data_IF_430334052301
#
_entry.id   IF_430334052301
#
_cell.length_a   1.000
_cell.length_b   1.000
_cell.length_c   1.000
_cell.angle_alpha   90.00
_cell.angle_beta   90.00
_cell.angle_gamma   90.00
#
_symmetry.space_group_name_H-M   'P 1'
#
loop_
_entity.id
_entity.type
_entity.pdbx_description
1 polymer ?
#
# COMPACT_ATOMS: atom_id res chain seq x y z
N UNK A 1 -2.30 -11.56 3.40
CA UNK A 1 -0.82 -11.21 2.62
C UNK A 1 -0.53 -10.37 3.32
N UNK A 2 -0.74 -9.21 3.91
CA UNK A 2 0.78 -8.84 4.53
C UNK A 2 1.65 -7.12 3.65
N UNK A 3 0.39 -6.59 2.90
CA UNK A 3 0.43 -5.47 2.31
C UNK A 3 1.03 -4.16 3.12
N UNK A 4 0.42 -3.89 4.28
CA UNK A 4 1.31 -3.02 4.86
C UNK A 4 2.38 -2.84 5.82
N UNK A 5 2.46 -4.56 6.36
CA UNK A 5 3.41 -5.06 6.89
C UNK A 5 5.04 -4.92 5.64
N UNK A 6 4.98 -5.06 4.31
CA UNK A 6 5.55 -4.65 3.40
C UNK A 6 6.15 -3.40 3.51
N UNK A 7 5.15 -2.61 3.81
CA UNK A 7 5.30 -0.91 3.28
C UNK A 7 5.94 -0.70 4.26
N UNK A 8 5.61 -0.77 5.16
CA UNK A 8 6.56 -0.20 6.97
C UNK A 8 7.54 -0.81 6.97
N UNK A 9 7.70 -2.01 6.74
CA UNK A 9 9.30 -2.53 7.11
C UNK A 9 10.76 -2.07 5.94
N UNK A 10 9.68 -2.12 4.78
CA UNK A 10 10.76 -1.29 3.28
C UNK A 10 11.21 -0.47 3.71
N UNK A 11 10.14 0.74 3.78
CA UNK A 11 9.74 2.07 3.91
C UNK A 11 10.24 2.76 4.57
N UNK A 12 9.92 2.34 5.74
CA UNK A 12 10.02 2.92 7.38
C UNK A 12 11.05 1.94 8.30
N UNK A 13 11.54 1.21 8.00
CA UNK A 13 13.07 0.89 8.21
C UNK A 13 11.89 -0.01 10.16
N UNK A 14 10.57 -0.23 10.16
CA UNK A 14 10.35 -1.16 10.73
C UNK A 14 10.32 -2.72 10.68
N UNK A 15 10.49 -3.10 12.53
CA UNK A 15 11.43 -4.03 12.68
C UNK A 15 9.65 -5.14 12.20
N UNK A 16 10.20 -6.64 11.62
CA UNK A 16 9.92 -7.42 11.32
C UNK A 16 8.63 -7.73 12.64
N UNK A 17 9.19 -7.90 13.50
CA UNK A 17 8.49 -8.09 14.57
C UNK A 17 7.35 -7.31 15.11
N UNK A 18 7.33 -6.08 15.17
CA UNK A 18 6.80 -5.02 15.18
C UNK A 18 5.58 -4.86 14.37
N UNK A 19 5.57 -5.52 12.73
CA UNK A 19 4.54 -5.49 11.94
C UNK A 19 2.90 -6.39 12.47
N UNK A 20 3.30 -7.06 13.85
CA UNK A 20 2.61 -8.08 14.19
C UNK A 20 1.63 -7.47 15.20
N UNK A 21 1.39 -5.96 15.40
CA UNK A 21 0.52 -4.94 16.15
C UNK A 21 0.47 -4.32 15.28
N UNK A 22 0.35 -4.20 13.73
CA UNK A 22 -0.28 -3.35 12.54
C UNK A 22 -1.88 -3.52 12.93
N UNK A 23 -2.54 -2.43 13.15
CA UNK A 23 -4.37 -2.44 12.55
C UNK A 23 -4.37 -2.61 11.17
N UNK A 24 -5.74 -3.01 11.07
CA UNK A 24 -6.24 -3.25 9.61
C UNK A 24 -6.00 -2.34 8.97
N UNK A 25 -5.76 -2.07 7.34
CA UNK A 25 -5.94 -0.59 6.71
C UNK A 25 -7.76 -0.85 6.14
N UNK A 26 -8.37 0.03 6.64
CA UNK A 26 -9.84 -0.08 6.50
C UNK A 26 -10.12 1.42 4.72
N UNK A 27 -9.15 2.68 4.53
CA UNK A 27 -9.34 3.04 3.57
C UNK A 27 -8.25 2.94 2.66
N UNK A 28 -7.64 3.39 1.55
CA UNK A 28 -6.71 3.96 1.06
C UNK A 28 -5.65 5.29 1.98
N UNK A 29 -4.48 4.12 2.01
CA UNK A 29 -3.32 5.15 2.68
C UNK A 29 -2.51 5.54 1.56
N UNK A 30 -2.42 6.85 1.37
CA UNK A 30 -1.33 7.53 0.61
C UNK A 30 -0.27 7.73 1.43
N UNK A 31 1.06 6.99 0.74
CA UNK A 31 2.25 7.88 1.20
C UNK A 31 3.12 8.26 -0.02
N UNK A 32 4.20 9.55 0.42
CA UNK A 32 4.98 9.79 -0.42
C UNK A 32 6.35 9.50 -0.02
N UNK A 33 7.19 8.36 -0.70
CA UNK A 33 8.32 8.16 -0.34
C UNK A 33 9.67 8.94 -0.81
N UNK A 34 10.46 9.75 -0.42
CA UNK A 34 11.11 10.68 -0.90
C UNK A 34 12.95 10.46 -0.28
N UNK A 35 12.83 9.36 0.43
CA UNK A 35 13.99 9.17 1.14
C UNK A 35 15.61 8.97 0.53
N UNK A 36 15.14 9.68 -0.62
CA UNK A 36 16.38 9.60 -2.19
C UNK A 36 16.13 9.89 -3.09
N UNK A 37 17.05 11.23 -3.20
CA UNK A 37 16.85 12.50 -4.23
C UNK A 37 16.56 10.95 -5.48
N UNK A 38 17.12 10.63 -5.90
CA UNK A 38 16.82 9.42 -7.00
C UNK A 38 15.72 9.04 -7.44
N UNK A 39 14.98 8.66 -6.50
CA UNK A 39 14.14 7.62 -6.59
C UNK A 39 12.70 8.54 -5.86
N UNK A 40 12.05 8.83 -6.35
CA UNK A 40 10.69 9.74 -5.56
C UNK A 40 9.18 8.95 -6.03
N UNK A 41 8.78 8.83 -4.93
CA UNK A 41 7.29 7.84 -5.64
C UNK A 41 6.57 7.97 -4.17
N UNK A 42 5.09 7.39 -4.76
CA UNK A 42 4.20 7.43 -4.20
C UNK A 42 3.48 6.12 -4.10
N UNK A 43 3.14 5.42 -2.75
CA UNK A 43 2.52 4.95 -2.29
C UNK A 43 1.56 4.40 -2.10
N UNK A 44 0.47 3.94 -2.53
CA UNK A 44 -0.95 3.53 -2.25
C UNK A 44 -1.10 2.11 -1.61
N UNK A 45 -1.32 2.01 -0.31
CA UNK A 45 -1.85 0.73 0.36
C UNK A 45 -3.13 1.06 0.18
N UNK A 46 -3.82 -0.47 -0.31
CA UNK A 46 -5.36 -0.52 -0.61
C UNK A 46 -5.96 -1.60 0.70
N UNK A 47 -6.91 -1.20 1.59
CA UNK A 47 -7.50 -2.25 2.11
C UNK A 47 -7.42 -3.56 1.94
N UNK A 48 -7.93 -4.20 2.42
CA UNK A 48 -7.76 -6.29 2.77
C UNK A 48 -8.92 -6.22 1.39
N UNK A 49 -9.97 -5.87 1.51
CA UNK A 49 -11.14 -5.91 0.73
C UNK A 49 -11.67 -4.79 0.44
N UNK A 50 -11.46 -4.58 -1.01
CA UNK A 50 -12.02 -3.39 -1.90
C UNK A 50 -13.62 -3.93 -2.54
N UNK A 51 -14.34 -2.90 -2.37
CA UNK A 51 -15.31 -3.03 -3.28
C UNK A 51 -15.40 -2.28 -4.68
N UNK A 52 -14.50 -2.88 -5.61
CA UNK A 52 -14.08 -2.24 -6.63
C UNK A 52 -15.52 -1.59 -8.05
N UNK A 53 -16.35 -2.52 -7.50
CA UNK A 53 -18.26 -2.18 -7.82
C UNK A 53 -19.04 -0.72 -7.12
N UNK A 54 -18.39 -0.39 -6.18
CA UNK A 54 -18.92 0.90 -5.32
C UNK A 54 -18.70 1.93 -6.33
N UNK A 55 -20.01 3.08 -6.80
CA UNK A 55 -19.89 4.26 -7.18
C UNK A 55 -18.82 5.27 -7.35
N UNK A 56 -18.08 4.82 -5.66
CA UNK A 56 -17.34 5.91 -5.32
C UNK A 56 -15.96 5.67 -5.80
N UNK A 57 -15.75 4.45 -6.34
CA UNK A 57 -14.21 3.70 -7.20
C UNK A 57 -14.04 4.26 -8.03
N UNK A 58 -13.04 5.21 -8.03
CA UNK A 58 -12.54 6.19 -9.66
C UNK A 58 -11.18 5.45 -9.95
N UNK A 59 -11.54 4.66 -10.86
CA UNK A 59 -10.35 3.64 -11.52
C UNK A 59 -8.93 4.54 -12.02
N UNK A 60 -9.62 5.44 -12.70
CA UNK A 60 -8.76 6.41 -13.18
C UNK A 60 -7.82 7.35 -12.52
N UNK A 61 -9.03 8.16 -11.54
CA UNK A 61 -7.88 8.71 -9.89
C UNK A 61 -7.25 7.90 -9.08
N UNK A 62 -7.48 6.30 -9.02
CA UNK A 62 -6.92 5.96 -8.64
C UNK A 62 -5.49 5.31 -8.98
N UNK A 63 -5.32 5.27 -10.43
CA UNK A 63 -4.21 4.28 -11.06
C UNK A 63 -3.98 4.95 -12.44
N UNK A 64 -4.62 5.65 -13.09
CA UNK A 64 -4.02 6.42 -13.81
C UNK A 64 -2.82 7.51 -13.67
N UNK A 65 -2.03 7.55 -12.47
CA UNK A 65 -1.07 8.17 -12.44
C UNK A 65 0.58 7.31 -11.63
N UNK A 66 -0.27 6.00 -11.61
CA UNK A 66 0.63 4.87 -10.67
C UNK A 66 1.47 3.97 -11.89
N UNK A 67 2.70 3.72 -11.70
CA UNK A 67 3.61 3.20 -13.00
C UNK A 67 3.91 2.12 -12.48
N UNK A 68 2.92 0.93 -11.49
CA UNK A 68 3.33 0.14 -11.60
C UNK A 68 2.12 -0.40 -10.37
N UNK A 69 1.84 -1.91 -10.46
CA UNK A 69 0.91 -2.53 -9.36
C UNK A 69 1.51 -3.38 -9.09
N UNK A 70 1.48 -3.69 -8.25
CA UNK A 70 1.83 -5.28 -6.82
C UNK A 70 0.79 -5.62 -6.10
N UNK A 71 1.31 -6.93 -6.50
CA UNK A 71 -0.50 -7.47 -6.06
C UNK A 71 0.34 -8.49 -4.89
N UNK A 72 -0.44 -8.59 -3.96
CA UNK A 72 0.29 -9.56 -2.80
C UNK A 72 -0.49 -11.05 -2.66
N UNK A 73 -0.46 -11.89 -2.95
CA UNK A 73 -1.23 -13.51 -2.58
C UNK A 73 -0.43 -14.14 -1.69
N UNK A 74 -1.08 -14.66 -0.45
CA UNK A 74 -0.94 -15.04 0.47
C UNK A 74 -0.55 -16.49 0.11
N UNK A 75 0.27 -17.65 0.65
CA UNK A 75 0.64 -18.77 0.08
C UNK A 75 0.58 -19.47 0.93
N UNK A 76 -0.07 -18.80 2.53
CA UNK A 76 -0.02 -20.02 3.72
C UNK A 76 -1.24 -20.66 3.53
#
# INVERSE_FOLDING_TARGET
SGKSSIQKVVFHKMTPNETLFLESTNKIESENISNSSFVQFKILDFPGQIDFFEPSFDSEKIFGGHGALVFVIDAQ
#
